data_IF_161089209213
#
_entry.id   IF_161089209213
#
_cell.length_a   1.000
_cell.length_b   1.000
_cell.length_c   1.000
_cell.angle_alpha   90.00
_cell.angle_beta   90.00
_cell.angle_gamma   90.00
#
_symmetry.space_group_name_H-M   'P 1'
#
loop_
_entity.id
_entity.type
_entity.pdbx_description
1 polymer ?
#
# COMPACT_ATOMS: atom_id res chain seq x y z
N UNK A 1 -19.85 -20.66 -6.95
CA UNK A 1 -19.13 -21.72 -8.27
C UNK A 1 -17.49 -21.13 -7.86
N UNK A 2 -16.68 -21.58 -7.26
CA UNK A 2 -15.76 -21.32 -7.48
C UNK A 2 -14.87 -22.31 -8.72
N UNK A 3 -14.38 -21.09 -9.42
CA UNK A 3 -13.93 -21.03 -10.55
C UNK A 3 -11.91 -21.74 -10.45
N UNK A 4 -12.11 -23.21 -10.49
CA UNK A 4 -10.45 -23.34 -11.24
C UNK A 4 -9.71 -23.19 -11.56
N UNK A 5 -8.61 -22.40 -11.51
CA UNK A 5 -7.76 -21.49 -12.52
C UNK A 5 -6.52 -22.28 -12.76
N UNK A 6 -5.86 -23.78 -12.02
CA UNK A 6 -4.87 -24.37 -12.15
C UNK A 6 -5.46 -25.66 -11.24
N UNK A 7 -4.73 -26.75 -11.53
CA UNK A 7 -4.83 -27.84 -10.32
C UNK A 7 -4.16 -27.45 -9.41
N UNK A 8 -5.26 -27.58 -8.30
CA UNK A 8 -4.92 -27.14 -6.91
C UNK A 8 -5.27 -26.02 -6.03
N UNK A 9 -5.84 -25.08 -7.27
CA UNK A 9 -6.06 -23.57 -6.79
C UNK A 9 -7.01 -23.35 -7.43
N UNK A 10 -7.70 -22.20 -6.75
CA UNK A 10 -9.62 -21.87 -6.64
C UNK A 10 -9.39 -20.69 -6.39
N UNK A 11 -10.24 -19.82 -7.07
CA UNK A 11 -10.57 -18.57 -6.93
C UNK A 11 -11.71 -18.44 -5.50
N UNK A 12 -10.82 -17.36 -4.88
CA UNK A 12 -12.01 -17.29 -3.23
C UNK A 12 -11.89 -15.64 -3.36
N UNK A 13 -13.16 -15.27 -2.94
CA UNK A 13 -13.74 -13.82 -3.01
C UNK A 13 -13.29 -13.02 -1.89
N UNK A 14 -13.42 -11.77 -1.60
CA UNK A 14 -12.43 -11.05 -0.32
C UNK A 14 -11.48 -10.15 -0.74
N UNK A 15 -10.71 -10.52 -2.01
CA UNK A 15 -9.53 -9.61 -2.03
C UNK A 15 -8.50 -9.95 -1.11
N UNK A 16 -7.89 -8.51 -1.17
CA UNK A 16 -6.71 -8.82 -0.08
C UNK A 16 -6.94 -8.94 1.41
N UNK A 17 -8.28 -8.88 1.76
CA UNK A 17 -8.87 -9.16 2.79
C UNK A 17 -9.48 -11.07 3.25
N UNK A 18 -9.21 -11.80 1.70
CA UNK A 18 -9.38 -13.27 2.05
C UNK A 18 -8.78 -13.61 3.01
N UNK A 19 -7.35 -13.33 3.17
CA UNK A 19 -7.11 -13.37 4.29
C UNK A 19 -7.26 -13.58 5.81
N UNK A 20 -7.16 -14.31 6.73
CA UNK A 20 -7.93 -13.86 8.29
C UNK A 20 -6.89 -13.01 8.77
N UNK A 21 -7.12 -11.97 9.64
CA UNK A 21 -6.34 -10.96 10.33
C UNK A 21 -6.23 -9.71 9.52
N UNK A 22 -6.36 -9.32 8.12
CA UNK A 22 -6.35 -7.81 6.95
C UNK A 22 -7.85 -7.02 6.60
N UNK A 23 -7.26 -6.11 6.85
CA UNK A 23 -8.63 -5.14 6.79
C UNK A 23 -7.74 -4.30 5.46
N UNK A 24 -8.74 -3.70 5.13
CA UNK A 24 -8.28 -2.65 4.12
C UNK A 24 -9.38 -1.29 4.08
N UNK A 25 -8.62 -0.49 3.26
CA UNK A 25 -9.62 1.05 2.88
C UNK A 25 -9.25 1.38 1.84
N UNK A 26 -10.12 2.66 1.17
CA UNK A 26 -9.25 3.15 0.10
C UNK A 26 -10.44 4.85 0.41
N UNK A 27 -9.67 5.70 0.02
CA UNK A 27 -10.58 6.78 -0.20
C UNK A 27 -10.60 7.87 -0.90
N UNK A 28 -10.94 8.90 -1.76
CA UNK A 28 -10.39 9.96 -2.21
C UNK A 28 -10.33 10.74 -1.52
N UNK A 29 -8.86 11.11 -1.07
CA UNK A 29 -8.03 12.09 -0.09
C UNK A 29 -7.68 14.12 -0.92
N UNK A 30 -8.25 13.45 -2.11
CA UNK A 30 -8.06 15.10 -3.46
C UNK A 30 -6.98 15.14 -3.89
N UNK A 31 -5.75 14.00 -4.10
CA UNK A 31 -4.88 14.36 -4.44
C UNK A 31 -5.44 13.91 -6.12
N UNK A 32 -6.64 13.09 -6.39
CA UNK A 32 -7.20 12.82 -7.95
C UNK A 32 -8.32 14.08 -7.86
N UNK A 33 -8.38 15.17 -8.27
CA UNK A 33 -9.49 16.07 -8.77
C UNK A 33 -10.75 15.28 -9.13
N UNK A 34 -10.69 13.93 -9.54
CA UNK A 34 -12.16 13.44 -9.76
C UNK A 34 -12.75 12.75 -8.53
N UNK A 35 -13.33 13.28 -7.93
CA UNK A 35 -14.13 12.52 -6.44
C UNK A 35 -14.58 11.09 -6.46
N UNK A 36 -14.90 10.26 -7.66
CA UNK A 36 -15.38 9.44 -7.66
C UNK A 36 -14.12 8.26 -7.90
N UNK A 37 -12.91 8.84 -8.10
CA UNK A 37 -11.65 7.57 -7.85
C UNK A 37 -10.87 7.61 -6.56
N UNK A 38 -10.93 6.78 -5.96
CA UNK A 38 -9.80 6.49 -4.98
C UNK A 38 -8.33 7.12 -5.32
N UNK A 39 -8.03 7.49 -4.74
CA UNK A 39 -6.29 7.96 -4.72
C UNK A 39 -5.39 7.90 -3.64
N UNK A 40 -5.59 7.47 -2.37
CA UNK A 40 -5.56 6.99 -1.21
C UNK A 40 -5.88 5.50 -0.65
N UNK A 41 -4.92 4.58 -0.20
CA UNK A 41 -5.58 3.67 0.21
C UNK A 41 -4.63 2.81 1.09
N UNK A 42 -5.13 2.02 1.95
CA UNK A 42 -4.31 1.05 2.77
C UNK A 42 -4.89 -0.46 3.07
N UNK A 43 -3.76 -1.22 3.11
CA UNK A 43 -3.54 -2.63 3.87
C UNK A 43 -2.91 -3.15 5.23
N UNK A 44 -4.17 -3.36 5.86
CA UNK A 44 -3.22 -3.42 7.13
C UNK A 44 -3.35 -4.56 8.02
N UNK A 45 -2.53 -5.49 8.63
CA UNK A 45 -2.60 -6.82 8.96
C UNK A 45 -2.75 -6.47 10.50
N UNK A 46 -3.34 -7.14 11.18
CA UNK A 46 -3.75 -6.99 12.78
C UNK A 46 -1.89 -7.92 13.79
N UNK A 47 -1.29 -8.71 12.87
CA UNK A 47 -0.15 -9.35 13.10
C UNK A 47 0.75 -9.08 12.26
N UNK A 48 2.01 -9.07 12.82
CA UNK A 48 3.11 -9.13 12.06
C UNK A 48 3.18 -9.36 11.02
N UNK A 49 3.90 -9.42 9.80
CA UNK A 49 4.70 -10.42 8.66
C UNK A 49 5.69 -9.99 8.52
N UNK A 50 5.85 -11.33 7.57
CA UNK A 50 7.49 -10.99 7.21
C UNK A 50 7.08 -10.65 6.20
N UNK A 51 8.02 -9.95 5.64
CA UNK A 51 7.56 -8.85 4.19
C UNK A 51 8.70 -9.15 3.59
N UNK A 52 8.61 -9.28 1.65
CA UNK A 52 10.39 -9.31 1.37
C UNK A 52 9.56 -8.53 -0.22
N UNK A 53 10.25 -7.50 -0.80
CA UNK A 53 10.49 -6.74 -1.96
C UNK A 53 11.68 -7.06 -3.04
N UNK A 54 10.86 -7.27 -4.42
CA UNK A 54 12.31 -6.62 -5.23
C UNK A 54 12.09 -5.67 -5.97
N UNK A 55 13.19 -5.23 -6.39
CA UNK A 55 12.85 -3.98 -6.74
C UNK A 55 13.64 -3.43 -8.25
N UNK A 56 13.02 -2.42 -8.74
CA UNK A 56 13.83 -2.06 -10.07
C UNK A 56 15.36 -2.24 -9.85
N UNK A 57 16.41 -2.26 -11.03
CA UNK A 57 17.69 -1.68 -10.77
C UNK A 57 17.56 -0.40 -11.92
N UNK A 58 17.08 0.04 -12.36
CA UNK A 58 16.95 1.24 -12.19
C UNK A 58 17.60 2.42 -11.44
N UNK A 59 18.50 3.12 -12.44
CA UNK A 59 19.65 4.05 -11.06
C UNK A 59 18.75 5.08 -10.71
N UNK A 60 17.27 5.91 -11.65
CA UNK A 60 16.51 6.89 -11.34
C UNK A 60 15.50 5.79 -10.26
N UNK A 61 15.25 6.17 -8.97
CA UNK A 61 14.48 5.39 -8.22
C UNK A 61 12.93 6.04 -7.73
N UNK A 62 12.02 5.78 -7.64
CA UNK A 62 11.27 6.93 -6.46
C UNK A 62 11.52 6.69 -5.17
N UNK A 63 11.18 7.99 -4.74
CA UNK A 63 11.12 7.53 -2.97
C UNK A 63 10.71 6.94 -2.27
N UNK A 64 9.42 6.17 -2.82
CA UNK A 64 9.09 4.98 -1.66
C UNK A 64 9.58 4.08 -2.06
N UNK A 65 10.24 3.14 -2.85
CA UNK A 65 11.31 2.28 -3.20
C UNK A 65 12.25 2.54 -2.26
N UNK A 66 13.07 4.00 -2.05
CA UNK A 66 14.07 4.00 -1.14
C UNK A 66 13.69 3.70 0.49
N UNK A 67 12.47 4.48 0.69
CA UNK A 67 12.28 4.30 1.94
C UNK A 67 12.07 3.11 2.18
N UNK A 68 11.01 2.38 1.64
CA UNK A 68 10.29 1.35 1.66
C UNK A 68 11.29 -0.16 2.23
N UNK A 69 12.89 0.36 1.01
CA UNK A 69 13.74 -0.83 1.42
C UNK A 69 14.32 -0.04 3.10
N UNK A 70 14.61 1.31 2.98
CA UNK A 70 15.26 1.22 4.53
C UNK A 70 14.11 0.85 5.41
N UNK A 71 13.09 0.46 5.70
CA UNK A 71 11.81 0.02 6.11
C UNK A 71 12.26 -1.46 6.76
N UNK A 72 12.20 -1.94 5.72
CA UNK A 72 12.03 -3.73 5.64
C UNK A 72 13.08 -3.69 6.34
N UNK A 73 14.85 -3.34 5.65
CA UNK A 73 16.23 -3.28 6.56
C UNK A 73 16.54 -2.99 8.29
N UNK A 74 15.66 -2.01 8.61
CA UNK A 74 15.01 -1.30 9.83
C UNK A 74 14.28 -2.28 10.51
N UNK A 75 13.35 -2.80 10.19
CA UNK A 75 12.67 -3.92 10.70
C UNK A 75 12.82 -5.54 10.87
N UNK A 76 14.18 -5.42 10.16
CA UNK A 76 14.27 -7.49 9.87
C UNK A 76 13.76 -7.22 9.20
N UNK A 77 12.87 -7.28 7.79
CA UNK A 77 12.00 -7.52 6.41
C UNK A 77 10.79 -7.90 7.56
N UNK A 78 10.49 -6.96 8.22
CA UNK A 78 8.96 -6.96 9.10
C UNK A 78 8.27 -6.14 8.60
N UNK A 79 6.69 -5.97 8.05
CA UNK A 79 5.69 -4.99 7.96
C UNK A 79 4.34 -5.84 8.60
N UNK A 80 3.66 -4.54 9.11
CA UNK A 80 2.48 -4.51 9.28
C UNK A 80 1.37 -3.60 8.25
N UNK A 81 1.94 -2.84 8.11
CA UNK A 81 0.75 -1.99 6.75
C UNK A 81 1.50 -1.50 5.63
N UNK A 82 0.34 -1.48 4.50
CA UNK A 82 0.99 -1.00 3.22
C UNK A 82 -0.23 0.46 2.80
N UNK A 83 0.67 1.26 2.48
CA UNK A 83 0.25 2.43 2.37
C UNK A 83 0.34 3.08 0.84
N UNK A 84 -0.57 3.39 -0.30
CA UNK A 84 -0.66 3.38 -1.62
C UNK A 84 -1.19 4.61 -1.83
N UNK A 85 -0.80 5.38 -2.54
CA UNK A 85 -1.46 6.54 -3.45
C UNK A 85 -1.05 6.28 -5.17
N UNK A 86 -2.08 7.16 -5.61
CA UNK A 86 -2.32 6.97 -7.29
C UNK A 86 -1.86 8.90 -7.52
N UNK A 87 -2.02 9.13 -8.27
CA UNK A 87 -2.04 9.90 -9.73
C UNK A 87 -0.63 11.03 -9.54
N UNK A 88 0.18 10.71 -8.60
CA UNK A 88 1.83 11.17 -8.02
C UNK A 88 2.86 10.13 -7.65
N UNK A 89 4.15 9.84 -8.55
CA UNK A 89 4.64 8.70 -8.59
C UNK A 89 5.92 9.01 -7.43
N UNK A 90 5.89 10.49 -6.70
CA UNK A 90 6.28 10.74 -5.79
C UNK A 90 8.19 10.13 -6.11
N UNK A 91 8.95 10.80 -7.54
CA UNK A 91 9.66 10.23 -8.06
C UNK A 91 10.59 11.41 -8.64
N UNK A 92 11.56 12.09 -9.16
CA UNK A 92 12.19 13.21 -9.16
C UNK A 92 12.02 14.33 -8.80
N UNK A 93 11.49 14.00 -7.49
CA UNK A 93 11.97 15.58 -6.19
C UNK A 93 12.31 15.36 -5.21
N UNK A 94 12.95 16.42 -5.18
CA UNK A 94 14.45 16.62 -3.88
C UNK A 94 13.79 16.27 -2.75
N UNK A 95 12.58 16.36 -2.45
CA UNK A 95 12.04 16.27 -1.13
C UNK A 95 11.05 14.75 -0.88
N UNK A 96 11.14 14.42 -1.84
CA UNK A 96 10.32 12.69 -2.25
C UNK A 96 10.65 11.76 -0.89
N UNK A 97 11.82 11.38 -0.02
CA UNK A 97 11.81 10.69 0.36
C UNK A 97 11.60 11.17 1.91
N UNK A 98 11.26 12.54 2.02
CA UNK A 98 11.07 13.27 3.26
C UNK A 98 9.62 12.99 3.00
N UNK A 99 8.98 13.49 1.76
CA UNK A 99 7.32 13.10 1.88
C UNK A 99 7.17 11.79 2.12
N UNK A 100 7.70 10.21 1.86
CA UNK A 100 7.40 9.27 1.57
C UNK A 100 7.58 8.81 3.34
N UNK A 101 8.88 9.30 3.82
CA UNK A 101 8.64 9.06 5.68
C UNK A 101 8.21 9.73 6.17
N UNK A 102 6.90 11.09 5.59
CA UNK A 102 5.84 11.41 6.65
C UNK A 102 4.77 11.47 6.40
N UNK A 103 4.26 10.31 5.14
CA UNK A 103 3.52 9.34 5.18
C UNK A 103 3.66 8.28 5.97
N UNK A 104 4.68 7.73 6.26
CA UNK A 104 4.81 6.58 6.63
C UNK A 104 4.31 6.41 8.59
N UNK A 105 5.22 8.02 8.76
CA UNK A 105 4.85 8.02 10.29
C UNK A 105 3.49 8.91 10.65
N UNK A 106 2.17 8.90 9.63
CA UNK A 106 1.23 9.58 9.76
C UNK A 106 0.55 8.46 9.96
N UNK A 107 0.93 7.48 8.92
CA UNK A 107 0.42 5.96 9.01
C UNK A 107 0.09 5.29 10.11
N UNK A 108 1.45 5.13 10.72
CA UNK A 108 2.25 4.53 12.05
C UNK A 108 1.61 5.06 13.22
N UNK A 109 1.50 6.27 13.06
CA UNK A 109 0.90 7.37 14.32
C UNK A 109 -0.98 6.70 14.13
N UNK A 110 -1.47 6.84 13.16
CA UNK A 110 -2.89 6.79 13.50
C UNK A 110 -2.97 5.55 13.90
N UNK A 111 -2.23 4.16 13.44
CA UNK A 111 -2.82 3.10 13.63
C UNK A 111 -2.10 2.61 15.19
N UNK A 112 -0.81 3.09 15.47
CA UNK A 112 -0.17 2.74 16.66
C UNK A 112 0.76 1.76 16.44
N UNK A 113 1.33 1.70 15.32
CA UNK A 113 2.79 0.84 14.91
C UNK A 113 4.27 2.15 14.57
N UNK A 114 5.15 0.94 14.20
CA UNK A 114 6.33 2.15 14.35
C UNK A 114 6.54 2.54 12.53
N UNK A 115 6.49 3.56 11.82
CA UNK A 115 6.98 3.69 10.70
C UNK A 115 8.21 3.31 10.02
N UNK A 116 8.62 2.08 10.72
CA UNK A 116 9.42 1.00 9.91
C UNK A 116 8.68 -0.44 9.50
N UNK A 117 7.40 -0.37 10.13
CA UNK A 117 6.43 -1.73 9.68
C UNK A 117 5.47 -1.23 8.76
N UNK A 118 5.39 0.25 7.95
CA UNK A 118 5.14 0.55 6.91
C UNK A 118 5.76 0.66 5.56
N UNK A 119 4.95 -0.27 4.25
CA UNK A 119 5.48 -0.04 3.15
C UNK A 119 4.86 0.72 2.50
N UNK A 120 5.14 1.71 1.86
CA UNK A 120 5.28 3.32 1.22
C UNK A 120 5.00 2.51 -0.32
N UNK A 121 4.13 3.10 -1.41
CA UNK A 121 3.88 3.04 -2.70
C UNK A 121 3.42 4.25 -2.82
N UNK A 122 3.74 4.66 -4.43
CA UNK A 122 3.15 5.62 -5.23
C UNK A 122 2.82 5.47 -6.50
N UNK A 123 2.37 5.94 -7.08
CA UNK A 123 2.12 5.69 -8.72
C UNK A 123 1.42 6.94 -9.23
N UNK A 124 2.04 7.47 -10.69
CA UNK A 124 0.93 8.34 -11.28
C UNK A 124 2.00 9.30 -12.07
N UNK A 125 2.15 10.46 -12.02
CA UNK A 125 2.41 11.51 -12.81
C UNK A 125 4.55 11.48 -11.73
N UNK A 126 5.13 11.60 -12.85
CA UNK A 126 6.82 11.69 -12.22
C UNK A 126 7.34 13.45 -12.14
N UNK A 127 8.27 13.95 -11.78
CA UNK A 127 8.56 15.06 -11.50
C UNK A 127 7.40 16.45 -10.99
N UNK A 128 6.53 15.91 -10.26
CA UNK A 128 5.21 16.50 -9.87
C UNK A 128 5.61 16.42 -7.89
N UNK A 129 5.64 17.13 -7.64
CA UNK A 129 5.80 17.65 -6.02
C UNK A 129 4.92 16.88 -5.50
N UNK A 130 4.71 15.89 -4.90
CA UNK A 130 3.83 15.62 -3.76
C UNK A 130 3.49 16.34 -2.75
N UNK A 131 1.99 16.68 -2.26
CA UNK A 131 1.98 17.65 -0.94
C UNK A 131 1.37 16.61 0.16
N UNK A 132 2.22 16.52 1.17
CA UNK A 132 1.72 15.87 2.53
C UNK A 132 0.24 16.47 3.00
N UNK A 133 -0.24 17.52 3.11
CA UNK A 133 -1.73 17.97 3.07
C UNK A 133 -2.50 16.98 3.01
N UNK A 134 -2.97 16.17 1.79
CA UNK A 134 -3.81 15.55 1.80
C UNK A 134 -3.86 14.36 2.84
N UNK A 135 -2.51 13.88 2.77
CA UNK A 135 -2.88 12.51 3.99
C UNK A 135 -3.23 12.98 5.16
N UNK A 136 -2.92 13.91 5.74
CA UNK A 136 -2.33 15.11 7.06
C UNK A 136 -4.18 15.27 7.31
N UNK A 137 -4.56 15.49 6.44
CA UNK A 137 -6.27 15.97 6.67
C UNK A 137 -7.23 14.56 6.36
N UNK A 138 -6.76 13.18 5.69
CA UNK A 138 -7.74 12.32 5.68
C UNK A 138 -7.41 10.55 6.22
N UNK A 139 -6.41 10.85 6.92
CA UNK A 139 -5.20 9.45 7.65
C UNK A 139 -5.90 9.17 8.46
N UNK A 140 -6.92 9.61 9.49
CA UNK A 140 -7.78 9.13 10.49
C UNK A 140 -8.95 8.98 9.83
N UNK A 141 -9.86 9.73 8.82
CA UNK A 141 -10.97 8.85 8.00
C UNK A 141 -10.41 7.71 7.37
N UNK A 142 -9.27 7.33 6.93
CA UNK A 142 -8.73 6.07 6.13
C UNK A 142 -8.54 5.52 7.30
N UNK A 143 -8.07 5.21 8.46
CA UNK A 143 -7.82 4.77 9.23
C UNK A 143 -9.12 4.00 9.88
N UNK A 144 -10.18 4.94 10.12
CA UNK A 144 -11.81 4.99 10.65
C UNK A 144 -12.17 3.48 9.89
N UNK A 145 -12.15 3.90 8.90
CA UNK A 145 -12.97 3.15 7.72
C UNK A 145 -12.10 1.76 7.01
N UNK A 146 -11.35 1.07 7.66
CA UNK A 146 -10.88 -0.20 7.48
C UNK A 146 -11.61 -1.10 8.04
N UNK A 147 -11.99 -2.05 6.89
CA UNK A 147 -12.86 -2.97 7.61
C UNK A 147 -12.14 -4.61 6.12
N UNK A 148 -12.67 -5.77 7.24
CA UNK A 148 -12.25 -6.87 6.45
C UNK A 148 -13.33 -7.59 5.47
N UNK A 149 -14.19 -6.50 5.07
CA UNK A 149 -15.14 -6.57 4.23
C UNK A 149 -14.51 -6.80 2.93
N UNK A 150 -14.49 -7.58 1.85
CA UNK A 150 -14.00 -8.11 0.68
C UNK A 150 -14.46 -7.32 -0.62
N UNK A 151 -15.41 -6.64 -0.08
CA UNK A 151 -16.00 -6.00 -1.45
C UNK A 151 -15.67 -4.69 -1.05
N UNK A 152 -15.30 -4.14 -0.38
CA UNK A 152 -14.50 -2.84 0.44
C UNK A 152 -12.99 -2.88 -0.21
N UNK A 153 -12.56 -3.86 -0.04
CA UNK A 153 -11.20 -4.10 -0.51
C UNK A 153 -10.60 -4.36 -1.69
N UNK A 154 -11.72 -5.15 -2.38
CA UNK A 154 -11.73 -5.47 -3.91
C UNK A 154 -11.79 -4.00 -4.73
N UNK A 155 -12.69 -3.59 -4.45
CA UNK A 155 -12.68 -2.20 -4.77
C UNK A 155 -11.64 -1.07 -5.13
N UNK A 156 -11.17 -1.00 -3.53
CA UNK A 156 -9.26 -0.47 -3.10
C UNK A 156 -8.64 -0.77 -3.93
N UNK A 157 -8.38 -2.21 -4.22
CA UNK A 157 -7.37 -3.04 -5.42
C UNK A 157 -7.59 -3.11 -6.54
N UNK A 158 -8.97 -3.10 -7.09
CA UNK A 158 -9.69 -2.47 -8.47
C UNK A 158 -9.02 -1.49 -9.16
N UNK A 159 -9.61 -0.20 -8.15
CA UNK A 159 -9.28 1.11 -8.18
C UNK A 159 -7.99 1.55 -8.08
N UNK A 160 -7.04 1.17 -7.13
CA UNK A 160 -5.66 1.58 -7.07
C UNK A 160 -4.71 0.75 -8.04
N UNK A 161 -5.53 -0.24 -7.83
CA UNK A 161 -4.07 -1.36 -9.29
C UNK A 161 -4.53 -1.12 -10.46
N UNK A 162 -4.93 -0.32 -11.24
CA UNK A 162 -5.21 -0.19 -12.05
C UNK A 162 -4.67 0.79 -12.75
N UNK A 163 -3.96 1.64 -11.44
CA UNK A 163 -2.77 2.45 -11.72
C UNK A 163 -1.64 2.18 -11.41
N UNK A 164 -1.48 0.45 -10.50
CA UNK A 164 0.27 0.24 -10.73
C UNK A 164 0.27 -0.75 -11.92
N UNK A 165 -0.92 -1.15 -12.47
CA UNK A 165 -0.43 -2.07 -13.97
C UNK A 165 -0.31 -1.02 -14.73
N UNK A 166 -0.14 0.21 -14.76
CA UNK A 166 0.70 0.75 -16.17
C UNK A 166 1.66 0.99 -15.41
N UNK A 167 2.78 0.99 -15.04
CA UNK A 167 4.01 0.82 -14.10
C UNK A 167 4.52 -0.97 -14.22
N UNK A 168 5.15 -0.95 -15.07
CA UNK A 168 5.18 -2.85 -14.90
C UNK A 168 6.12 -2.56 -13.68
N UNK A 169 5.79 -3.62 -12.73
CA UNK A 169 6.95 -4.68 -12.22
C UNK A 169 6.87 -3.81 -10.81
N UNK A 170 5.89 -3.33 -9.69
CA UNK A 170 5.93 -3.76 -8.50
C UNK A 170 5.16 -5.19 -8.32
N UNK A 171 5.81 -5.62 -7.38
CA UNK A 171 5.54 -7.18 -6.82
C UNK A 171 5.62 -7.09 -5.43
N UNK A 172 4.75 -6.68 -4.79
CA UNK A 172 4.77 -6.59 -3.51
C UNK A 172 4.42 -7.93 -2.80
N UNK A 173 5.39 -9.10 -2.78
CA UNK A 173 4.93 -10.02 -2.39
C UNK A 173 5.09 -10.54 -0.62
N UNK A 174 3.76 -10.19 -0.09
CA UNK A 174 3.75 -11.15 1.46
C UNK A 174 3.47 -12.14 1.06
N UNK A 175 4.63 -12.78 2.02
CA UNK A 175 4.37 -14.40 1.53
C UNK A 175 3.88 -14.59 3.08
N UNK A 176 2.84 -15.50 2.89
CA UNK A 176 2.27 -16.12 4.15
C UNK A 176 2.87 -17.14 4.69
N UNK A 177 3.19 -17.02 5.99
CA UNK A 177 3.15 -18.26 6.61
C UNK A 177 2.30 -19.13 7.77
N UNK A 178 2.00 -20.03 6.88
CA UNK A 178 0.54 -20.75 7.34
C UNK A 178 1.14 -21.76 8.90
N UNK A 179 0.45 -20.96 9.92
CA UNK A 179 0.79 -21.65 11.15
C UNK A 179 0.23 -22.91 10.65
N UNK A 180 0.67 -23.81 10.47
CA UNK A 180 0.19 -25.16 10.72
C UNK A 180 -0.23 -26.35 11.97
N UNK A 181 -1.11 -25.68 12.45
CA UNK A 181 -1.89 -27.09 13.42
C UNK A 181 -2.04 -28.40 12.76
#
# INVERSE_FOLDING_TARGET
MTKEIFDGYKYIEGGVCAAKGFVANGLNCGINPVKEKFDLGVVYSEKECNAAGVYTQNKVKGAPIIVTKKHLEKSGGKAKAVIVNSKNANTCNADGEEIAEKVSELLADAIGIKPEEVIVASTGVIGQRLSVKPFEDYMQQLVDGMTADGHTAALFARKLLWSLRLMEKFVISAVWQKEVE
#
